data_IF_913955960753
#
_entry.id   IF_913955960753
#
_cell.length_a   1.000
_cell.length_b   1.000
_cell.length_c   1.000
_cell.angle_alpha   90.00
_cell.angle_beta   90.00
_cell.angle_gamma   90.00
#
_symmetry.space_group_name_H-M   'P 1'
#
loop_
_entity.id
_entity.type
_entity.pdbx_description
1 polymer ?
#
# COMPACT_ATOMS: atom_id res chain seq x y z
N UNK A 1 -7.10 -5.65 0.51
CA UNK A 1 -8.49 -5.11 -0.60
C UNK A 1 -9.35 -6.35 -0.35
N UNK A 2 -10.31 -6.69 -0.28
CA UNK A 2 -11.46 -8.12 -0.73
C UNK A 2 -11.31 -8.22 -1.95
N UNK A 3 -11.70 -9.15 -2.34
CA UNK A 3 -11.74 -9.66 -3.75
C UNK A 3 -12.44 -8.47 -4.75
N UNK A 4 -13.75 -8.73 -3.98
CA UNK A 4 -14.82 -7.79 -4.43
C UNK A 4 -13.92 -5.98 -5.01
N UNK A 5 -13.10 -5.87 -4.37
CA UNK A 5 -12.09 -4.69 -4.30
C UNK A 5 -11.44 -4.48 -5.24
N UNK A 6 -10.31 -5.50 -5.70
CA UNK A 6 -9.22 -5.61 -6.99
C UNK A 6 -9.41 -4.97 -7.59
N UNK A 7 -11.12 -4.69 -8.38
CA UNK A 7 -11.44 -4.28 -9.66
C UNK A 7 -11.35 -2.58 -9.66
N UNK A 8 -11.84 -2.41 -8.49
CA UNK A 8 -12.25 -0.67 -7.68
C UNK A 8 -10.72 -0.43 -7.37
N UNK A 9 -9.63 -0.73 -6.74
CA UNK A 9 -8.63 -0.62 -6.50
C UNK A 9 -7.42 -0.16 -7.93
N UNK A 10 -8.57 -0.95 -8.92
CA UNK A 10 -7.25 -0.69 -10.37
C UNK A 10 -8.08 0.65 -11.04
N UNK A 11 -9.45 1.07 -10.56
CA UNK A 11 -9.89 2.51 -10.69
C UNK A 11 -9.17 3.54 -9.75
N UNK A 12 -8.77 4.75 -9.91
CA UNK A 12 -8.68 5.80 -8.80
C UNK A 12 -9.21 5.99 -7.87
N UNK A 13 -8.61 5.22 -6.88
CA UNK A 13 -8.84 5.27 -5.47
C UNK A 13 -9.14 6.99 -5.24
N UNK A 14 -9.82 7.78 -4.51
CA UNK A 14 -10.22 8.72 -4.15
C UNK A 14 -9.31 9.19 -2.71
N UNK A 15 -8.18 10.20 -2.89
CA UNK A 15 -6.96 10.41 -2.08
C UNK A 15 -8.01 10.67 -0.72
N UNK A 16 -9.11 11.05 -0.56
CA UNK A 16 -9.50 11.48 0.45
C UNK A 16 -10.32 10.36 1.29
N UNK A 17 -10.56 9.56 0.54
CA UNK A 17 -10.61 8.05 0.96
C UNK A 17 -9.68 6.85 1.72
N UNK A 18 -8.50 7.23 1.31
CA UNK A 18 -7.25 6.63 1.81
C UNK A 18 -7.19 7.05 3.29
N UNK A 19 -6.70 5.35 3.86
CA UNK A 19 -6.35 6.21 5.27
C UNK A 19 -5.63 7.31 5.62
N UNK A 20 -5.09 7.83 6.65
CA UNK A 20 -3.97 9.05 6.51
C UNK A 20 -2.94 8.67 6.57
N UNK A 21 -2.08 7.35 7.15
CA UNK A 21 -1.42 6.84 6.51
C UNK A 21 -0.63 6.65 4.98
N UNK A 22 -1.96 6.51 4.31
CA UNK A 22 -1.23 5.67 2.77
C UNK A 22 -1.52 7.54 2.43
N UNK A 23 -2.32 8.65 3.30
CA UNK A 23 -2.70 9.80 2.38
C UNK A 23 -0.84 10.23 3.11
N UNK A 24 -0.56 10.15 3.98
CA UNK A 24 0.69 10.40 3.88
C UNK A 24 2.25 10.23 2.98
N UNK A 25 1.66 9.00 3.08
CA UNK A 25 3.08 8.30 2.06
C UNK A 25 2.41 8.96 0.69
N UNK A 26 1.33 9.06 0.27
CA UNK A 26 1.78 9.55 -0.75
C UNK A 26 2.22 10.88 -1.07
N UNK A 27 1.97 11.95 0.03
CA UNK A 27 2.47 13.02 -0.13
C UNK A 27 3.85 13.01 -0.35
N UNK A 28 4.61 11.95 0.76
CA UNK A 28 5.77 11.82 1.16
C UNK A 28 6.32 11.59 -0.66
N UNK A 29 6.01 10.64 -1.03
CA UNK A 29 6.34 10.15 -2.39
C UNK A 29 6.21 11.24 -3.72
N UNK A 30 5.11 12.15 -3.40
CA UNK A 30 4.74 13.13 -4.50
C UNK A 30 5.91 14.08 -4.17
N UNK A 31 6.17 14.47 -2.83
CA UNK A 31 7.29 15.60 -2.77
C UNK A 31 8.67 14.58 -3.11
N UNK A 32 9.03 13.69 -3.04
CA UNK A 32 10.62 13.34 -3.63
C UNK A 32 10.25 13.03 -4.90
N UNK A 33 9.21 13.13 -6.04
CA UNK A 33 8.99 13.46 -7.31
C UNK A 33 9.07 11.87 -7.99
N UNK A 34 8.46 10.60 -6.85
CA UNK A 34 8.41 9.75 -7.58
C UNK A 34 6.49 9.43 -7.70
N UNK A 35 6.40 8.77 -8.89
CA UNK A 35 5.19 8.26 -9.65
C UNK A 35 4.32 7.09 -9.06
N UNK A 36 5.26 6.46 -8.43
CA UNK A 36 4.95 4.51 -8.14
C UNK A 36 5.05 4.68 -6.52
N UNK A 37 3.82 4.75 -5.50
CA UNK A 37 3.68 3.92 -4.63
C UNK A 37 3.46 2.41 -4.13
N UNK A 38 4.29 1.43 -3.36
CA UNK A 38 3.26 0.24 -3.74
C UNK A 38 3.18 0.18 -1.80
N UNK A 39 1.66 -0.15 -1.67
CA UNK A 39 1.44 -0.52 -0.30
C UNK A 39 1.00 -1.84 -0.35
N UNK A 40 1.34 -2.94 0.58
CA UNK A 40 1.03 -4.02 0.80
C UNK A 40 -0.50 -4.35 1.00
N UNK A 41 -1.43 -3.55 2.00
CA UNK A 41 -2.96 -3.52 1.88
C UNK A 41 -3.78 -3.14 0.88
N UNK A 42 -3.19 -2.25 -0.11
CA UNK A 42 -3.53 -2.27 -1.75
C UNK A 42 -3.56 -3.39 -2.73
N UNK A 43 -2.23 -3.53 -2.56
CA UNK A 43 -1.68 -4.46 -3.82
C UNK A 43 -1.85 -6.26 -3.53
N UNK A 44 -2.38 -6.32 -1.96
CA UNK A 44 -2.50 -7.60 -1.70
C UNK A 44 -4.07 -7.85 -1.28
N UNK A 45 -5.04 -8.91 -1.58
CA UNK A 45 -6.18 -9.91 -0.97
C UNK A 45 -5.94 -9.79 0.09
N UNK A 46 -6.13 -9.79 1.02
CA UNK A 46 -6.45 -10.30 2.69
C UNK A 46 -7.27 -10.95 2.69
N UNK A 47 -7.99 -11.30 2.44
CA UNK A 47 -9.19 -12.63 2.08
C UNK A 47 -8.93 -13.55 1.59
N UNK A 48 -7.80 -13.54 0.90
CA UNK A 48 -7.42 -14.88 0.43
C UNK A 48 -5.94 -15.82 0.75
N UNK A 49 -5.97 -16.41 1.41
CA UNK A 49 -5.11 -16.63 2.31
C UNK A 49 -3.47 -17.47 0.72
N UNK A 50 -4.14 -17.99 0.04
CA UNK A 50 -3.25 -18.45 -1.48
C UNK A 50 -3.03 -17.08 -2.08
N UNK A 51 -3.27 -15.96 -2.52
CA UNK A 51 -2.90 -15.18 -2.93
C UNK A 51 -1.88 -13.98 -1.94
N UNK A 52 -2.06 -14.59 -0.75
CA UNK A 52 -1.00 -13.80 0.36
C UNK A 52 -0.07 -14.82 0.42
N UNK A 53 0.12 -15.56 0.42
CA UNK A 53 1.28 -16.36 0.07
C UNK A 53 1.92 -16.29 -0.79
N UNK A 54 0.91 -16.25 -2.34
CA UNK A 54 1.99 -15.37 -3.43
C UNK A 54 2.57 -14.05 -3.53
N UNK A 55 1.65 -13.37 -3.04
CA UNK A 55 2.24 -11.80 -2.74
C UNK A 55 3.20 -11.85 -2.01
N UNK A 56 2.75 -12.45 -0.41
CA UNK A 56 4.13 -12.23 0.30
C UNK A 56 5.91 -12.73 -0.47
N UNK A 57 5.71 -13.76 -1.26
CA UNK A 57 6.95 -14.55 -1.70
C UNK A 57 7.58 -13.68 -2.07
N UNK A 58 6.57 -12.49 -2.87
CA UNK A 58 7.23 -11.39 -3.77
C UNK A 58 7.78 -10.10 -3.00
N UNK A 59 7.39 -9.93 -1.92
CA UNK A 59 7.49 -8.72 -1.04
C UNK A 59 9.32 -8.78 -0.66
N UNK A 60 10.26 -9.60 -0.08
CA UNK A 60 11.85 -9.43 -0.13
C UNK A 60 12.41 -8.66 -1.52
N UNK A 61 11.60 -9.28 -3.18
CA UNK A 61 12.21 -8.97 -4.12
C UNK A 61 12.24 -6.94 -4.33
N UNK A 62 10.22 -6.92 -3.96
CA UNK A 62 9.86 -5.14 -4.15
C UNK A 62 10.68 -4.27 -3.41
N UNK A 63 11.15 -5.19 -1.83
CA UNK A 63 11.74 -4.05 -0.69
C UNK A 63 12.95 -4.16 -1.31
N UNK A 64 13.75 -4.46 -1.57
CA UNK A 64 15.05 -5.18 -2.37
C UNK A 64 15.22 -3.86 -3.49
N UNK A 65 14.33 -3.85 -4.19
CA UNK A 65 14.02 -3.15 -5.82
C UNK A 65 13.48 -1.38 -5.06
N UNK A 66 13.09 -1.20 -3.94
CA UNK A 66 12.52 0.03 -3.43
C UNK A 66 13.58 0.94 -3.40
N UNK A 67 12.70 1.93 -4.00
CA UNK A 67 13.92 3.39 -3.37
C UNK A 67 14.05 3.81 -2.11
N UNK A 68 12.85 3.64 -1.13
CA UNK A 68 13.12 4.12 0.19
C UNK A 68 11.55 3.38 0.82
N UNK A 69 11.63 2.64 2.10
CA UNK A 69 10.74 2.45 2.40
C UNK A 69 9.95 3.01 3.62
N UNK A 70 8.49 3.48 3.02
CA UNK A 70 8.21 4.62 4.42
C UNK A 70 7.36 3.40 5.77
N UNK A 71 8.13 3.21 7.08
CA UNK A 71 7.72 2.52 7.95
C UNK A 71 6.39 3.51 9.50
N UNK A 72 5.63 2.90 9.18
CA UNK A 72 4.81 4.05 10.45
C UNK A 72 5.14 3.34 11.94
N UNK A 73 5.78 4.13 12.63
CA UNK A 73 6.53 2.86 13.80
C UNK A 73 5.59 3.53 15.34
N UNK A 74 5.03 4.65 15.07
CA UNK A 74 4.26 4.99 16.31
C UNK A 74 2.94 5.56 16.27
N UNK A 75 1.72 4.35 15.12
CA UNK A 75 1.21 4.67 14.93
C UNK A 75 0.12 3.33 15.57
N UNK A 76 -0.78 3.45 15.83
CA UNK A 76 -1.73 2.06 16.34
C UNK A 76 -2.64 1.66 15.43
N UNK A 77 -2.78 2.02 14.23
CA UNK A 77 -3.86 1.51 13.19
C UNK A 77 -3.14 2.59 11.72
N UNK A 78 -3.50 2.58 10.52
CA UNK A 78 -3.48 3.26 9.42
C UNK A 78 -4.04 4.87 9.33
N UNK A 79 -5.03 4.80 10.13
CA UNK A 79 -6.08 5.82 10.25
C UNK A 79 -5.27 7.02 11.42
N UNK A 80 -4.11 6.77 11.98
CA UNK A 80 -3.52 7.68 13.04
C UNK A 80 -2.79 8.81 12.48
N UNK A 81 -1.95 8.35 11.33
CA UNK A 81 -1.16 9.62 10.47
C UNK A 81 0.25 8.80 11.25
#
# INVERSE_FOLDING_TARGET
>A
TVEANLEQSRMRLPYHNLPRTFQDAFLITKKLGLEYLWIDALCIVQDSEEDWKIESAKMPYIYSQALFCIAADSSANASSG
#
